data_IF_695880111619
#
_entry.id   IF_695880111619
#
_cell.length_a   1.000
_cell.length_b   1.000
_cell.length_c   1.000
_cell.angle_alpha   90.00
_cell.angle_beta   90.00
_cell.angle_gamma   90.00
#
_symmetry.space_group_name_H-M   'P 1'
#
loop_
_entity.id
_entity.type
_entity.pdbx_description
1 polymer ?
#
# COMPACT_ATOMS: atom_id res chain seq x y z
N UNK A 1 -9.42 -9.99 84.62
CA UNK A 1 -10.93 -9.24 84.14
C UNK A 1 -10.14 -8.00 83.04
N UNK A 2 -10.61 -7.60 81.96
CA UNK A 2 -10.93 -6.79 81.39
C UNK A 2 -8.91 -6.82 80.40
N UNK A 3 -10.04 -7.79 79.00
CA UNK A 3 -9.03 -6.96 77.64
C UNK A 3 -9.47 -5.65 77.20
N UNK A 4 -8.16 -4.61 76.75
CA UNK A 4 -8.16 -3.82 76.30
C UNK A 4 -8.00 -3.60 74.88
N UNK A 5 -9.28 -3.94 74.15
CA UNK A 5 -9.90 -3.65 72.38
C UNK A 5 -8.47 -2.76 72.06
N UNK A 6 -7.62 -3.50 70.99
CA UNK A 6 -6.86 -2.59 70.40
C UNK A 6 -7.49 -2.28 69.30
N UNK A 7 -6.87 -0.95 68.51
CA UNK A 7 -8.20 -0.08 67.86
C UNK A 7 -7.63 -0.34 66.50
N UNK A 8 -8.79 -1.46 65.60
CA UNK A 8 -8.38 -1.73 64.54
C UNK A 8 -9.28 -1.31 63.31
N UNK A 9 -9.41 0.74 63.90
CA UNK A 9 -9.73 1.28 62.57
C UNK A 9 -8.84 2.12 61.91
N UNK A 10 -7.18 1.61 62.30
CA UNK A 10 -6.77 2.89 61.18
C UNK A 10 -6.23 1.74 60.00
N UNK A 11 -6.55 0.67 59.48
CA UNK A 11 -5.61 -0.49 58.75
C UNK A 11 -6.75 -0.33 57.52
N UNK A 12 -7.89 -0.11 57.64
CA UNK A 12 -8.75 0.04 56.55
C UNK A 12 -8.75 1.35 55.50
N UNK A 13 -7.94 2.42 55.92
CA UNK A 13 -7.80 3.52 55.26
C UNK A 13 -7.34 3.24 53.86
N UNK A 14 -5.98 2.90 54.48
CA UNK A 14 -4.66 2.73 53.46
C UNK A 14 -5.18 1.43 52.26
N UNK A 15 -6.23 0.81 52.39
CA UNK A 15 -6.65 -0.34 51.27
C UNK A 15 -7.15 0.43 49.94
N UNK A 16 -8.03 1.44 50.75
CA UNK A 16 -9.04 1.99 49.59
C UNK A 16 -8.20 3.27 48.86
N UNK A 17 -7.00 3.27 49.04
CA UNK A 17 -6.15 4.50 47.72
C UNK A 17 -5.44 3.43 46.66
N UNK A 18 -5.85 2.17 46.65
CA UNK A 18 -4.57 1.68 45.92
C UNK A 18 -5.76 1.01 44.58
N UNK A 19 -7.04 1.14 45.14
CA UNK A 19 -7.88 0.66 43.98
C UNK A 19 -8.32 1.67 42.99
N UNK A 20 -7.70 3.39 43.13
CA UNK A 20 -8.16 4.02 42.46
C UNK A 20 -7.16 4.29 40.88
N UNK A 21 -5.72 3.07 40.57
CA UNK A 21 -5.01 3.00 40.13
C UNK A 21 -5.62 2.37 38.33
N UNK A 22 -6.37 1.45 38.72
CA UNK A 22 -6.84 0.48 38.03
C UNK A 22 -7.81 0.99 36.43
N UNK A 23 -8.16 2.36 36.28
CA UNK A 23 -9.17 2.94 35.50
C UNK A 23 -8.23 4.24 34.88
N UNK A 24 -6.69 4.38 34.86
CA UNK A 24 -6.40 5.39 33.87
C UNK A 24 -6.31 4.60 32.62
N UNK A 25 -6.88 4.64 31.42
CA UNK A 25 -6.85 3.99 30.30
C UNK A 25 -5.50 4.40 29.84
N UNK A 26 -4.61 3.83 29.60
CA UNK A 26 -3.63 4.23 29.23
C UNK A 26 -3.84 5.20 28.02
N UNK A 27 -3.52 6.97 28.29
CA UNK A 27 -4.06 7.69 26.98
C UNK A 27 -2.72 7.74 26.06
N UNK A 28 -3.34 6.18 24.86
CA UNK A 28 -2.33 6.30 23.67
C UNK A 28 -2.30 7.18 22.75
N UNK A 29 -1.20 7.80 22.11
CA UNK A 29 0.42 7.45 22.83
C UNK A 29 0.69 8.49 23.79
N UNK A 30 1.41 7.86 24.74
CA UNK A 30 1.82 8.17 26.15
C UNK A 30 3.45 8.77 25.57
N UNK A 31 3.97 8.15 24.08
CA UNK A 31 5.40 8.56 24.30
C UNK A 31 5.61 8.78 22.00
N UNK A 32 6.47 9.16 21.15
CA UNK A 32 6.52 8.84 20.30
C UNK A 32 5.85 7.72 19.53
N UNK A 33 5.66 8.04 18.64
CA UNK A 33 5.64 6.92 17.57
C UNK A 33 5.72 6.99 16.65
N UNK A 34 6.37 5.61 15.65
CA UNK A 34 7.42 5.81 14.31
C UNK A 34 6.28 5.02 13.63
N UNK A 35 6.16 5.68 12.31
CA UNK A 35 5.59 4.43 10.80
C UNK A 35 6.80 4.55 10.15
N UNK A 36 6.97 2.53 10.12
CA UNK A 36 7.76 2.09 9.20
C UNK A 36 7.68 1.42 8.30
N UNK A 37 8.51 2.88 7.32
CA UNK A 37 8.22 2.55 5.74
C UNK A 37 9.26 1.39 4.98
N UNK A 38 8.49 1.00 4.04
CA UNK A 38 9.24 -0.68 3.65
C UNK A 38 10.20 -0.25 2.55
N UNK A 39 10.32 1.33 1.90
CA UNK A 39 11.28 1.65 1.03
C UNK A 39 12.20 2.97 1.67
N UNK A 40 13.21 3.39 0.28
CA UNK A 40 14.07 3.87 0.86
C UNK A 40 13.23 5.51 0.25
N UNK A 41 13.56 6.69 1.51
CA UNK A 41 13.55 7.56 0.94
C UNK A 41 13.09 8.64 -0.48
N UNK A 42 12.19 9.21 -0.50
CA UNK A 42 12.25 10.19 -1.85
C UNK A 42 10.96 9.44 -2.96
N UNK A 43 10.53 8.28 -2.58
CA UNK A 43 9.40 7.85 -3.09
C UNK A 43 7.67 8.27 -2.32
N UNK A 44 6.65 7.37 -3.35
CA UNK A 44 5.30 7.86 -3.28
C UNK A 44 4.76 7.51 -1.80
N UNK A 45 5.32 6.60 -1.03
CA UNK A 45 4.93 6.34 -0.08
C UNK A 45 5.59 7.02 0.90
N UNK A 46 6.87 7.66 0.96
CA UNK A 46 7.58 8.78 1.84
C UNK A 46 6.42 9.81 1.80
N UNK A 47 5.92 10.45 0.66
CA UNK A 47 5.62 11.52 0.98
C UNK A 47 3.93 11.50 1.67
N UNK A 48 3.33 10.03 1.38
CA UNK A 48 2.25 9.67 2.31
C UNK A 48 2.60 9.74 3.77
N UNK A 49 3.54 8.67 4.18
CA UNK A 49 3.70 8.49 4.95
C UNK A 49 4.38 9.85 5.84
N UNK A 50 5.19 10.60 5.42
CA UNK A 50 5.17 12.17 6.08
C UNK A 50 3.64 12.66 6.25
N UNK A 51 2.97 12.79 5.26
CA UNK A 51 1.69 13.66 5.17
C UNK A 51 0.92 13.24 6.59
N UNK A 52 1.02 11.84 6.32
CA UNK A 52 -0.33 10.78 7.72
C UNK A 52 0.53 11.01 8.94
N UNK A 53 2.07 10.94 8.90
CA UNK A 53 2.73 11.08 10.32
C UNK A 53 2.47 12.82 11.06
N UNK A 54 2.68 13.54 10.20
CA UNK A 54 2.40 15.22 10.43
C UNK A 54 0.95 15.26 10.88
N UNK A 55 -0.22 14.96 10.31
CA UNK A 55 -1.92 14.76 10.49
C UNK A 55 -1.37 13.99 12.07
N UNK A 56 -1.37 12.39 11.78
CA UNK A 56 -1.59 12.02 13.16
C UNK A 56 -0.56 12.53 14.83
N UNK A 57 0.74 13.16 14.23
CA UNK A 57 1.03 14.26 15.37
C UNK A 57 0.25 15.24 15.57
N UNK A 58 -0.10 16.01 15.01
CA UNK A 58 -1.52 17.18 15.55
C UNK A 58 -2.36 16.88 16.20
N UNK A 59 -3.02 15.60 16.27
CA UNK A 59 -4.38 15.40 16.37
C UNK A 59 -3.38 14.24 17.79
N UNK A 60 -2.47 13.68 18.10
CA UNK A 60 -2.39 13.04 19.00
C UNK A 60 -1.13 13.81 20.45
N UNK A 61 -1.09 14.91 20.00
CA UNK A 61 -0.35 15.79 20.48
C UNK A 61 1.42 14.71 21.11
N UNK A 62 2.00 13.71 20.19
CA UNK A 62 2.83 13.29 19.98
C UNK A 62 3.88 12.95 18.75
N UNK A 63 5.30 13.36 18.82
CA UNK A 63 5.82 13.20 17.93
C UNK A 63 5.07 11.55 16.87
N UNK A 64 5.11 11.79 15.76
CA UNK A 64 4.92 10.69 14.94
C UNK A 64 6.15 10.82 13.93
N UNK A 65 7.16 9.86 13.97
CA UNK A 65 8.27 10.11 13.31
C UNK A 65 7.87 8.61 12.29
N UNK A 66 8.81 9.04 10.62
CA UNK A 66 9.00 8.37 9.68
C UNK A 66 10.28 7.57 9.34
N UNK A 67 10.50 6.22 9.97
CA UNK A 67 11.51 5.08 9.71
C UNK A 67 11.54 4.05 8.55
N UNK A 68 12.41 4.51 7.89
CA UNK A 68 12.85 3.60 7.06
C UNK A 68 13.65 2.57 6.65
N UNK A 69 12.77 1.30 6.51
CA UNK A 69 13.44 0.36 6.19
C UNK A 69 13.44 -0.52 5.50
N UNK A 70 14.49 -0.03 4.03
CA UNK A 70 13.84 -0.99 2.64
C UNK A 70 14.60 -2.23 2.87
N UNK A 71 13.96 -2.94 1.91
CA UNK A 71 14.87 -4.38 1.07
C UNK A 71 13.68 -5.75 1.39
N UNK A 72 14.20 -6.25 0.28
CA UNK A 72 13.14 -7.47 0.23
C UNK A 72 11.76 -7.41 -0.55
N UNK A 73 11.57 -6.71 -0.77
CA UNK A 73 10.05 -6.38 -1.49
C UNK A 73 9.03 -5.95 -0.24
N UNK A 74 9.77 -5.22 0.39
CA UNK A 74 8.43 -4.53 2.09
C UNK A 74 9.49 -6.13 2.86
N UNK A 75 10.21 -7.22 3.01
CA UNK A 75 9.85 -7.84 3.98
C UNK A 75 10.28 -7.60 5.33
N UNK A 76 11.89 -6.66 5.03
CA UNK A 76 12.49 -5.89 6.35
C UNK A 76 11.84 -5.27 7.45
N UNK A 77 11.00 -4.32 6.41
CA UNK A 77 10.45 -3.35 7.35
C UNK A 77 9.10 -4.48 8.24
N UNK A 78 8.58 -5.41 7.62
CA UNK A 78 7.65 -6.43 8.02
C UNK A 78 7.73 -7.55 9.13
N UNK A 79 9.08 -7.59 8.50
CA UNK A 79 9.59 -8.16 9.83
C UNK A 79 9.78 -7.55 10.98
N UNK A 80 10.38 -6.22 11.46
CA UNK A 80 10.74 -5.52 11.94
C UNK A 80 9.70 -5.07 12.64
N UNK A 81 8.43 -4.97 12.07
CA UNK A 81 6.89 -4.55 12.82
C UNK A 81 6.25 -5.85 13.59
N UNK A 82 6.34 -7.16 12.74
CA UNK A 82 5.69 -8.12 13.55
C UNK A 82 6.77 -8.26 14.57
N UNK A 83 7.85 -7.76 14.97
CA UNK A 83 8.44 -8.33 16.17
C UNK A 83 8.59 -7.19 17.10
N UNK A 84 8.27 -5.89 16.60
CA UNK A 84 7.80 -5.02 18.14
C UNK A 84 6.81 -5.31 19.05
N UNK A 85 7.09 -4.58 19.53
CA UNK A 85 5.64 -4.52 20.75
C UNK A 85 4.72 -4.17 20.62
N UNK A 86 3.76 -5.06 20.92
CA UNK A 86 2.03 -4.89 20.63
C UNK A 86 1.51 -3.83 21.40
N UNK A 87 2.12 -2.52 21.16
CA UNK A 87 1.38 -1.25 22.06
C UNK A 87 0.86 -0.21 20.91
N UNK A 88 0.75 -0.68 19.35
CA UNK A 88 0.54 0.24 18.64
C UNK A 88 1.37 1.58 18.07
N UNK A 89 2.90 1.90 18.79
CA UNK A 89 3.82 3.12 18.33
C UNK A 89 5.06 2.43 17.72
N UNK A 90 4.31 1.28 17.11
CA UNK A 90 5.36 0.82 15.70
C UNK A 90 4.48 0.28 14.96
N UNK A 91 3.96 1.28 13.79
CA UNK A 91 3.42 1.07 12.82
C UNK A 91 3.64 0.54 11.06
N UNK A 92 3.41 -0.37 10.48
CA UNK A 92 4.13 -0.49 9.56
C UNK A 92 2.97 -0.12 8.41
N UNK A 93 3.69 0.64 7.07
CA UNK A 93 3.39 0.93 6.09
C UNK A 93 3.20 -0.52 5.48
N UNK A 94 2.08 -0.75 4.93
CA UNK A 94 2.10 -1.86 3.78
C UNK A 94 1.69 -1.38 2.62
N UNK A 95 1.71 -2.15 1.65
CA UNK A 95 0.95 -1.80 0.26
C UNK A 95 0.29 -3.54 -0.04
N UNK A 96 0.08 -4.05 -1.78
CA UNK A 96 -0.26 -5.30 -2.12
C UNK A 96 0.60 -5.89 -2.15
N UNK A 97 1.90 -5.82 -1.89
CA UNK A 97 3.39 -6.61 -1.76
C UNK A 97 3.11 -7.00 -0.56
N UNK A 98 2.16 -6.71 0.54
CA UNK A 98 1.76 -7.61 2.20
C UNK A 98 1.04 -8.78 1.45
N UNK A 99 -0.03 -9.11 0.65
CA UNK A 99 -0.85 -9.92 0.03
C UNK A 99 -0.12 -10.67 -0.97
N UNK A 100 0.56 -10.30 -1.51
CA UNK A 100 1.51 -10.88 -2.86
C UNK A 100 2.72 -11.66 -2.36
N UNK A 101 3.42 -11.15 -1.51
CA UNK A 101 4.46 -12.04 -1.06
C UNK A 101 4.41 -13.69 -0.37
N UNK A 102 3.41 -13.89 0.09
CA UNK A 102 3.06 -15.21 0.75
C UNK A 102 2.92 -15.92 -0.61
N UNK A 103 2.56 -15.60 -1.34
CA UNK A 103 2.54 -16.63 -2.65
C UNK A 103 3.73 -16.24 -3.39
N UNK A 104 4.43 -15.28 -3.72
CA UNK A 104 6.01 -15.46 -4.01
C UNK A 104 7.06 -16.05 -3.86
N UNK A 105 7.00 -16.19 -2.08
CA UNK A 105 8.06 -16.50 -1.59
C UNK A 105 7.88 -17.09 -0.53
N UNK A 106 7.99 -18.74 -0.38
CA UNK A 106 7.53 -19.52 0.71
C UNK A 106 8.66 -19.24 1.89
N UNK A 107 9.16 -18.39 2.07
CA UNK A 107 10.24 -18.74 3.30
C UNK A 107 10.46 -17.09 3.89
N UNK A 108 9.23 -16.77 3.76
CA UNK A 108 8.82 -15.10 4.42
C UNK A 108 9.19 -15.79 6.35
N UNK A 109 9.85 -14.81 6.86
CA UNK A 109 10.16 -14.66 8.18
C UNK A 109 9.05 -14.24 9.20
N UNK A 110 7.59 -14.12 8.82
CA UNK A 110 6.76 -14.03 8.97
C UNK A 110 5.70 -14.17 8.48
N UNK A 111 4.56 -14.43 9.34
CA UNK A 111 2.91 -14.69 8.54
C UNK A 111 1.97 -13.75 8.48
N UNK A 112 1.84 -13.47 7.11
CA UNK A 112 1.20 -11.87 6.83
C UNK A 112 -0.53 -11.61 7.67
N UNK A 113 -1.00 -12.40 8.03
CA UNK A 113 -2.00 -12.58 8.72
C UNK A 113 -2.10 -12.78 9.68
N UNK A 114 -1.35 -13.43 10.15
CA UNK A 114 -1.48 -14.33 12.29
C UNK A 114 -0.26 -12.85 12.94
N UNK A 115 0.56 -12.51 12.14
CA UNK A 115 1.85 -11.33 12.98
C UNK A 115 1.21 -10.22 12.90
N UNK A 116 0.41 -9.89 12.50
CA UNK A 116 -0.27 -8.27 12.41
C UNK A 116 -1.35 -7.98 12.35
N UNK A 117 -1.71 -6.72 13.34
CA UNK A 117 -3.40 -6.71 13.23
C UNK A 117 -3.26 -5.06 12.07
N UNK A 118 -4.64 -5.20 11.43
CA UNK A 118 -4.72 -4.41 10.27
C UNK A 118 -4.88 -3.28 10.72
N UNK A 119 -4.74 -1.92 10.52
CA UNK A 119 -5.48 -1.04 10.94
C UNK A 119 -5.94 0.00 10.39
N UNK A 120 -5.87 0.40 9.25
CA UNK A 120 -6.81 0.93 8.08
C UNK A 120 -5.76 1.29 6.64
N UNK A 121 -6.81 0.93 5.61
CA UNK A 121 -6.37 1.11 4.30
C UNK A 121 -6.44 3.18 3.97
N UNK A 122 -6.00 3.35 3.50
CA UNK A 122 -5.57 4.91 2.65
C UNK A 122 -6.17 5.02 1.78
N UNK A 123 -6.20 3.69 0.51
CA UNK A 123 -6.57 4.60 -0.68
C UNK A 123 -5.92 3.23 -1.28
N UNK A 124 -5.44 3.89 -2.89
CA UNK A 124 -4.72 3.06 -3.94
C UNK A 124 -3.90 4.38 -5.25
N UNK A 125 -2.50 3.67 -5.53
CA UNK A 125 -1.98 4.38 -6.40
C UNK A 125 -2.67 4.03 -7.77
N UNK A 126 -2.81 4.75 -8.68
CA UNK A 126 -3.40 4.45 -9.78
C UNK A 126 -2.05 3.79 -11.12
N UNK A 127 -2.48 2.56 -11.59
CA UNK A 127 -1.14 2.51 -12.52
C UNK A 127 -2.07 2.67 -13.93
N UNK A 128 -0.59 3.02 -15.12
CA UNK A 128 -1.70 3.22 -16.05
C UNK A 128 -0.72 2.63 -17.20
N UNK A 129 -1.44 2.23 -18.26
CA UNK A 129 -0.80 1.74 -19.87
C UNK A 129 -0.34 2.87 -20.60
N UNK A 130 1.21 2.97 -20.63
CA UNK A 130 1.64 3.78 -20.85
C UNK A 130 2.58 3.22 -22.22
N UNK A 131 2.20 4.08 -23.46
CA UNK A 131 3.08 3.95 -24.75
C UNK A 131 3.82 4.90 -25.20
N UNK A 132 4.88 5.34 -26.22
CA UNK A 132 5.60 5.73 -26.70
C UNK A 132 4.78 6.01 -27.66
N UNK A 133 4.61 7.61 -28.21
CA UNK A 133 4.04 8.32 -29.00
C UNK A 133 4.49 7.51 -30.73
N UNK A 134 5.34 7.22 -31.04
CA UNK A 134 5.73 6.91 -32.22
C UNK A 134 5.23 5.50 -32.12
N UNK A 135 4.71 4.81 -31.18
CA UNK A 135 3.62 3.09 -31.38
C UNK A 135 2.48 3.79 -32.24
N UNK A 136 2.08 3.21 -33.72
CA UNK A 136 0.67 3.81 -34.16
C UNK A 136 -0.55 3.22 -33.32
N UNK A 137 -0.81 3.23 -32.21
CA UNK A 137 -1.74 2.88 -31.39
C UNK A 137 -2.00 4.35 -30.20
N UNK A 138 -3.46 3.89 -30.38
CA UNK A 138 -4.44 5.33 -29.60
C UNK A 138 -5.37 4.76 -28.37
N UNK A 139 -5.62 3.34 -28.61
CA UNK A 139 -6.16 2.81 -27.09
C UNK A 139 -5.67 1.52 -26.94
N UNK A 140 -6.17 0.92 -26.09
CA UNK A 140 -5.61 -0.89 -25.87
C UNK A 140 -6.33 -1.56 -26.69
N UNK A 141 -7.45 -1.47 -27.73
CA UNK A 141 -7.67 -2.09 -28.76
C UNK A 141 -6.30 -2.92 -29.86
N UNK A 142 -6.31 -0.84 -30.15
CA UNK A 142 -5.01 -0.77 -31.05
C UNK A 142 -4.01 -1.49 -30.79
N UNK A 143 -3.39 -1.53 -29.35
CA UNK A 143 -2.23 -2.26 -28.86
C UNK A 143 -2.34 -3.90 -28.87
N UNK A 144 -3.52 -4.28 -28.42
CA UNK A 144 -3.38 -5.44 -28.31
C UNK A 144 -3.67 -6.36 -29.84
N UNK A 145 -4.16 -5.54 -30.68
CA UNK A 145 -4.02 -5.84 -32.11
C UNK A 145 -2.94 -5.97 -32.90
N UNK A 146 -1.77 -4.90 -32.87
CA UNK A 146 -0.36 -4.70 -32.73
C UNK A 146 0.05 -6.15 -32.35
N UNK A 147 -0.01 -5.96 -30.74
CA UNK A 147 0.82 -7.11 -30.32
C UNK A 147 0.47 -8.76 -31.09
N UNK A 148 -0.92 -8.87 -31.35
CA UNK A 148 -1.08 -10.19 -31.77
C UNK A 148 -0.65 -10.60 -33.40
N UNK A 149 -0.28 -9.17 -34.09
CA UNK A 149 0.20 -9.38 -35.34
C UNK A 149 1.75 -9.21 -35.32
N UNK A 150 2.20 -8.87 -34.84
CA UNK A 150 3.71 -9.04 -33.82
C UNK A 150 3.82 -9.98 -32.79
N UNK A 151 3.64 -11.14 -32.92
CA UNK A 151 4.13 -11.74 -30.91
C UNK A 151 5.76 -11.83 -30.92
N UNK A 152 5.73 -11.44 -29.49
CA UNK A 152 7.75 -10.94 -29.03
C UNK A 152 8.46 -10.05 -29.37
N UNK A 153 7.35 -9.44 -30.76
CA UNK A 153 7.73 -7.80 -31.22
C UNK A 153 8.26 -7.07 -30.35
N UNK A 154 7.58 -6.91 -29.69
CA UNK A 154 7.40 -5.80 -28.75
C UNK A 154 7.12 -6.23 -27.47
N UNK A 155 8.24 -5.27 -26.38
CA UNK A 155 8.39 -5.31 -24.89
C UNK A 155 8.00 -4.03 -24.27
N UNK A 156 7.80 -4.84 -22.96
CA UNK A 156 7.00 -3.89 -22.04
C UNK A 156 7.98 -3.88 -20.53
N UNK A 157 7.71 -2.57 -20.28
CA UNK A 157 8.85 -2.41 -19.36
C UNK A 157 7.87 -2.34 -17.62
N UNK A 158 8.70 -2.34 -16.48
CA UNK A 158 7.91 -2.29 -15.28
C UNK A 158 9.25 -1.51 -14.44
N UNK A 159 9.07 -1.29 -13.58
CA UNK A 159 9.94 -0.62 -11.97
C UNK A 159 10.15 -1.74 -11.69
N UNK A 160 9.82 -3.17 -11.55
CA UNK A 160 10.90 -4.05 -11.07
C UNK A 160 9.81 -5.43 -11.58
N UNK A 161 10.66 -6.90 -11.17
CA UNK A 161 10.42 -7.74 -10.80
C UNK A 161 9.21 -7.87 -9.80
N UNK A 162 7.97 -8.79 -9.42
CA UNK A 162 7.32 -8.99 -8.49
C UNK A 162 6.49 -7.37 -7.87
N UNK A 163 7.03 -6.35 -8.47
CA UNK A 163 5.76 -5.60 -8.56
C UNK A 163 4.21 -5.76 -9.11
N UNK A 164 3.24 -4.24 -8.80
CA UNK A 164 2.17 -4.28 -9.19
C UNK A 164 2.38 -4.47 -10.49
N UNK A 165 3.06 -3.26 -11.10
CA UNK A 165 3.63 -3.19 -12.70
C UNK A 165 4.19 -4.18 -13.10
N UNK A 166 4.25 -5.04 -12.79
CA UNK A 166 5.29 -6.40 -13.43
C UNK A 166 4.16 -7.04 -13.00
N UNK A 167 3.34 -7.39 -12.44
CA UNK A 167 1.83 -7.93 -12.26
C UNK A 167 0.60 -7.47 -13.50
N UNK A 168 0.26 -6.35 -13.31
CA UNK A 168 0.50 -5.87 -14.56
C UNK A 168 0.23 -6.21 -15.83
N UNK A 169 1.59 -5.94 -16.53
CA UNK A 169 1.83 -6.43 -17.63
C UNK A 169 1.68 -7.92 -17.99
N UNK A 170 2.09 -8.84 -16.89
CA UNK A 170 1.85 -10.39 -16.80
C UNK A 170 0.52 -10.85 -17.17
N UNK A 171 -0.57 -10.34 -16.28
CA UNK A 171 -1.84 -10.48 -16.32
C UNK A 171 -2.41 -9.93 -17.81
N UNK A 172 -2.44 -8.76 -18.24
CA UNK A 172 -2.70 -7.88 -19.77
C UNK A 172 -2.34 -8.98 -20.94
N UNK A 173 -0.97 -9.73 -20.58
CA UNK A 173 -0.62 -10.32 -21.76
C UNK A 173 -1.19 -11.95 -21.42
N UNK A 174 -1.96 -12.15 -20.47
CA UNK A 174 -2.31 -13.16 -20.11
C UNK A 174 -3.83 -13.18 -21.11
N UNK A 175 -4.36 -12.08 -20.27
CA UNK A 175 -6.11 -12.03 -21.04
C UNK A 175 -6.40 -11.52 -21.90
N UNK A 176 -5.31 -10.55 -23.01
CA UNK A 176 -5.48 -10.60 -24.19
C UNK A 176 -5.05 -11.68 -25.08
N UNK A 177 -4.58 -12.60 -24.42
CA UNK A 177 -3.99 -13.90 -25.34
C UNK A 177 -2.81 -12.94 -26.29
N UNK A 178 -1.99 -12.24 -25.93
CA UNK A 178 -0.61 -11.59 -26.97
C UNK A 178 0.59 -12.07 -25.89
N UNK A 179 1.62 -11.98 -26.69
CA UNK A 179 2.69 -12.08 -26.42
C UNK A 179 3.77 -10.97 -26.25
N UNK A 180 4.62 -10.39 -25.14
CA UNK A 180 5.43 -9.36 -25.24
C UNK A 180 6.69 -9.40 -24.46
N UNK A 181 7.57 -9.20 -24.22
CA UNK A 181 8.59 -9.56 -23.50
C UNK A 181 8.66 -8.25 -22.75
N UNK A 182 8.90 -9.40 -21.41
CA UNK A 182 8.96 -7.94 -19.85
C UNK A 182 10.48 -7.76 -20.09
N UNK A 183 10.79 -6.33 -19.93
CA UNK A 183 12.04 -5.97 -19.23
C UNK A 183 11.89 -5.14 -18.12
N UNK A 184 12.53 -5.31 -17.10
CA UNK A 184 12.32 -4.96 -15.22
C UNK A 184 13.32 -3.62 -15.11
N UNK A 185 13.01 -2.92 -14.41
CA UNK A 185 13.34 -2.06 -14.03
C UNK A 185 14.25 -1.82 -12.63
N UNK A 186 14.95 -1.26 -12.77
CA UNK A 186 15.38 -0.54 -10.71
C UNK A 186 14.78 0.63 -10.32
N UNK A 187 13.25 0.47 -10.81
CA UNK A 187 12.53 2.00 -10.58
C UNK A 187 12.19 2.22 -11.31
N UNK A 188 11.16 3.32 -11.46
CA UNK A 188 10.62 4.13 -12.52
C UNK A 188 11.50 5.19 -13.26
N UNK A 189 12.47 5.69 -12.72
CA UNK A 189 13.32 6.80 -13.35
C UNK A 189 13.98 5.97 -14.19
N UNK A 190 14.72 5.16 -14.33
CA UNK A 190 15.69 4.36 -15.33
C UNK A 190 14.74 3.87 -16.82
N UNK A 191 13.43 3.16 -16.51
CA UNK A 191 12.41 2.51 -17.15
C UNK A 191 11.76 4.04 -17.81
N UNK A 192 11.63 5.17 -17.45
CA UNK A 192 11.66 6.58 -18.33
C UNK A 192 12.27 6.84 -19.35
N UNK A 193 13.58 6.76 -19.10
CA UNK A 193 14.62 7.55 -19.59
C UNK A 193 14.44 6.40 -20.89
N UNK A 194 14.56 4.73 -20.77
CA UNK A 194 14.53 4.21 -21.74
C UNK A 194 12.92 3.87 -22.69
N UNK A 195 12.36 4.41 -22.19
CA UNK A 195 10.63 4.88 -22.95
C UNK A 195 11.59 5.79 -23.83
N UNK A 196 11.32 7.02 -23.31
CA UNK A 196 11.53 8.06 -23.92
C UNK A 196 13.02 8.03 -24.91
N UNK A 197 13.52 7.51 -24.70
CA UNK A 197 14.83 7.22 -25.62
C UNK A 197 14.16 6.32 -27.20
N UNK A 198 12.86 5.31 -26.86
CA UNK A 198 12.10 5.04 -27.73
C UNK A 198 12.71 3.24 -27.47
N UNK A 199 13.49 2.63 -27.10
CA UNK A 199 14.23 1.34 -26.65
C UNK A 199 12.84 0.58 -25.75
N UNK A 200 11.85 1.17 -24.95
CA UNK A 200 10.74 -0.11 -24.74
C UNK A 200 9.41 0.91 -24.88
N UNK A 201 8.63 0.58 -25.89
CA UNK A 201 7.99 1.02 -26.55
C UNK A 201 6.01 0.85 -25.58
N UNK A 202 6.36 0.21 -24.32
CA UNK A 202 5.00 -0.10 -23.70
C UNK A 202 5.33 0.19 -22.36
N UNK A 203 4.56 0.37 -21.24
CA UNK A 203 5.03 0.19 -20.05
C UNK A 203 3.55 -0.02 -19.37
N UNK A 204 3.64 -0.87 -17.97
CA UNK A 204 2.93 -0.43 -16.69
C UNK A 204 3.72 0.39 -15.48
N UNK A 205 3.11 1.58 -15.17
CA UNK A 205 4.06 2.13 -14.79
C UNK A 205 3.02 3.09 -13.89
N UNK A 206 3.00 3.20 -12.27
CA UNK A 206 2.62 4.82 -11.60
C UNK A 206 2.39 5.71 -12.24
N UNK A 207 0.95 6.10 -12.26
CA UNK A 207 0.75 7.21 -12.86
C UNK A 207 1.38 8.62 -12.64
N UNK A 208 1.81 9.20 -11.12
CA UNK A 208 2.30 10.13 -10.26
C UNK A 208 3.53 10.49 -11.44
N UNK A 209 4.42 8.99 -11.66
CA UNK A 209 5.34 9.26 -12.25
C UNK A 209 5.30 9.39 -13.80
N UNK A 210 4.50 8.95 -14.69
CA UNK A 210 4.37 8.92 -15.48
C UNK A 210 3.87 9.97 -16.46
N UNK A 211 3.04 10.87 -15.46
CA UNK A 211 1.94 11.87 -16.23
C UNK A 211 2.58 12.92 -16.66
N UNK A 212 3.79 13.82 -15.85
CA UNK A 212 4.44 14.81 -16.18
C UNK A 212 5.10 14.58 -17.82
N UNK A 213 5.01 13.30 -18.15
CA UNK A 213 5.70 13.18 -19.53
C UNK A 213 4.19 13.20 -20.74
N UNK A 214 3.40 12.19 -20.31
CA UNK A 214 1.73 12.60 -20.98
C UNK A 214 1.44 13.81 -20.82
N UNK A 215 1.25 14.59 -19.84
CA UNK A 215 0.70 16.03 -20.24
C UNK A 215 1.63 16.67 -21.37
N UNK A 216 2.68 16.39 -21.67
CA UNK A 216 3.36 16.86 -22.35
C UNK A 216 4.40 16.07 -23.75
N UNK A 217 2.91 15.61 -24.46
CA UNK A 217 2.67 14.55 -25.09
C UNK A 217 4.11 13.44 -25.38
N UNK A 218 5.01 13.67 -24.30
CA UNK A 218 6.62 12.75 -24.53
C UNK A 218 5.65 11.03 -24.39
N UNK A 219 5.15 10.55 -23.90
CA UNK A 219 3.82 9.48 -23.31
C UNK A 219 2.47 9.48 -24.07
N UNK A 220 2.24 8.35 -24.08
CA UNK A 220 0.80 8.53 -24.05
C UNK A 220 0.29 7.22 -23.02
N UNK A 221 -1.29 7.50 -22.56
CA UNK A 221 -1.91 6.73 -21.78
C UNK A 221 -2.94 6.50 -22.34
N UNK A 222 -3.01 5.05 -22.44
CA UNK A 222 -3.90 3.94 -23.46
C UNK A 222 -5.07 3.75 -21.95
N UNK A 223 -4.81 3.61 -20.75
CA UNK A 223 -6.01 3.04 -19.83
C UNK A 223 -5.08 2.93 -18.83
N UNK A 224 -6.10 3.21 -17.54
CA UNK A 224 -5.78 2.76 -16.41
C UNK A 224 -6.13 1.22 -15.74
N UNK A 225 -5.52 0.89 -14.71
CA UNK A 225 -5.42 -0.85 -14.58
C UNK A 225 -6.63 -0.91 -13.40
N UNK A 226 -7.35 0.36 -12.91
CA UNK A 226 -8.74 0.31 -12.05
C UNK A 226 -9.73 -0.02 -12.84
N UNK A 227 -10.56 -1.30 -11.99
CA UNK A 227 -11.83 -1.35 -12.15
C UNK A 227 -12.76 -0.77 -12.70
N UNK A 228 -12.64 0.40 -12.31
CA UNK A 228 -13.76 1.82 -12.45
C UNK A 228 -12.82 2.79 -12.90
N UNK A 229 -13.28 3.59 -13.77
CA UNK A 229 -12.72 5.20 -13.66
C UNK A 229 -11.96 5.91 -12.65
N UNK A 230 -10.88 6.05 -12.58
CA UNK A 230 -10.26 6.89 -11.77
C UNK A 230 -10.83 7.96 -11.14
N UNK A 231 -10.61 8.17 -9.83
CA UNK A 231 -11.25 9.81 -9.83
C UNK A 231 -10.41 10.83 -10.12
N UNK A 232 -8.86 10.26 -9.54
CA UNK A 232 -7.61 10.79 -10.17
C UNK A 232 -7.29 11.21 -11.43
N UNK A 233 -7.42 10.49 -12.31
CA UNK A 233 -7.61 10.34 -13.70
C UNK A 233 -8.66 10.08 -15.10
N UNK A 234 -9.73 11.06 -14.85
CA UNK A 234 -10.78 10.35 -15.06
C UNK A 234 -11.05 10.10 -16.57
N UNK A 235 -10.46 11.14 -17.39
CA UNK A 235 -10.42 11.15 -18.58
C UNK A 235 -9.77 10.14 -19.20
N UNK A 236 -9.12 8.81 -18.52
CA UNK A 236 -8.87 7.63 -18.95
C UNK A 236 -9.81 6.41 -18.64
N UNK A 237 -9.69 6.21 -19.60
CA UNK A 237 -10.82 4.61 -19.42
C UNK A 237 -10.00 3.63 -18.75
N UNK A 238 -10.78 2.80 -17.79
CA UNK A 238 -10.19 1.91 -17.64
C UNK A 238 -9.98 0.76 -18.21
N UNK A 239 -8.86 -0.26 -18.11
CA UNK A 239 -8.45 -1.40 -19.30
C UNK A 239 -9.52 -2.29 -19.25
N UNK A 240 -10.38 -2.12 -18.28
CA UNK A 240 -11.61 -3.41 -18.00
C UNK A 240 -12.70 -2.98 -19.39
N UNK A 241 -12.69 -1.85 -19.35
CA UNK A 241 -13.30 -1.59 -20.99
C UNK A 241 -13.14 -2.31 -22.22
N UNK A 242 -12.05 -2.37 -22.15
CA UNK A 242 -11.86 -3.48 -23.51
C UNK A 242 -11.14 -5.26 -23.44
N UNK A 243 -10.84 -5.65 -21.59
CA UNK A 243 -10.90 -6.95 -21.09
C UNK A 243 -11.49 -6.73 -19.61
N UNK A 244 -12.93 -7.44 -19.81
CA UNK A 244 -13.86 -7.70 -18.71
C UNK A 244 -13.08 -8.24 -18.08
N UNK A 245 -13.32 -7.25 -16.72
CA UNK A 245 -12.79 -8.22 -15.29
C UNK A 245 -11.05 -8.01 -15.27
N UNK A 246 -10.52 -7.14 -15.97
CA UNK A 246 -9.07 -6.88 -16.05
C UNK A 246 -9.14 -5.27 -14.68
N UNK A 247 -8.29 -5.77 -13.73
CA UNK A 247 -7.99 -5.16 -12.69
C UNK A 247 -6.28 -5.15 -12.28
N UNK A 248 -5.66 -4.67 -11.73
CA UNK A 248 -4.79 -4.61 -11.08
C UNK A 248 -4.24 -2.94 -10.32
N UNK A 249 -4.62 -2.65 -9.07
CA UNK A 249 -4.38 -1.75 -8.21
C UNK A 249 -3.33 -2.11 -7.36
N UNK A 250 -2.89 -0.66 -7.21
CA UNK A 250 -1.79 -1.06 -5.43
C UNK A 250 -2.01 -0.38 -4.53
N UNK A 251 -2.79 -0.76 -3.76
CA UNK A 251 -3.33 -0.43 -2.18
C UNK A 251 -2.38 0.45 -1.23
N UNK A 252 -2.47 1.37 -0.73
CA UNK A 252 -1.44 1.38 0.86
C UNK A 252 -2.48 1.47 1.64
N UNK A 253 -2.11 0.91 3.27
CA UNK A 253 -2.61 0.38 4.54
C UNK A 253 -1.31 0.82 5.55
N UNK A 254 -1.82 0.43 6.21
CA UNK A 254 -1.06 0.87 7.96
C UNK A 254 -1.71 -1.10 8.60
N UNK A 255 -0.73 -1.46 9.72
CA UNK A 255 -0.83 -2.33 10.00
C UNK A 255 0.00 -2.69 11.57
N UNK A 256 -0.25 -3.18 12.13
CA UNK A 256 0.36 -3.12 13.96
C UNK A 256 0.93 -4.74 14.04
N UNK A 257 1.75 -4.76 14.86
CA UNK A 257 2.05 -5.86 15.74
C UNK A 257 0.87 -6.70 16.17
N UNK A 258 0.46 -7.86 15.83
CA UNK A 258 -0.61 -8.82 16.62
C UNK A 258 -0.74 -9.38 18.20
N UNK A 259 -2.02 -8.83 18.40
CA UNK A 259 -2.22 -8.44 19.88
C UNK A 259 -2.01 -7.01 20.41
N UNK A 260 -1.58 -6.25 19.51
CA UNK A 260 -1.94 -4.75 20.00
C UNK A 260 -3.39 -4.39 20.12
N UNK A 261 -3.96 -4.21 21.58
CA UNK A 261 -5.04 -3.82 22.00
C UNK A 261 -5.87 -2.94 20.96
N UNK A 262 -7.34 -3.55 21.31
CA UNK A 262 -8.17 -3.12 20.16
C UNK A 262 -8.97 -1.66 20.23
N UNK A 263 -8.71 -1.21 21.32
CA UNK A 263 -8.77 0.53 21.55
C UNK A 263 -7.71 0.98 20.75
N UNK A 264 -6.34 0.95 20.91
CA UNK A 264 -5.04 1.45 20.46
C UNK A 264 -5.60 1.36 18.68
N UNK A 265 -5.57 0.26 18.18
CA UNK A 265 -5.93 0.25 16.89
C UNK A 265 -7.48 0.90 16.23
N UNK A 266 -8.55 0.96 16.98
CA UNK A 266 -9.60 1.77 16.61
C UNK A 266 -9.29 2.42 16.87
N UNK A 267 -8.68 3.42 17.67
CA UNK A 267 -7.89 4.68 17.48
C UNK A 267 -7.01 5.22 16.41
N UNK A 268 -6.14 4.45 16.16
CA UNK A 268 -5.01 4.89 15.19
C UNK A 268 -6.00 4.54 13.47
N UNK A 269 -7.17 3.53 13.65
CA UNK A 269 -8.13 3.17 12.51
C UNK A 269 -8.77 4.73 12.30
N UNK A 270 -9.00 5.10 13.25
CA UNK A 270 -9.89 5.89 12.90
C UNK A 270 -9.33 7.66 12.54
N UNK A 271 -8.58 7.55 12.98
CA UNK A 271 -7.75 9.28 13.27
C UNK A 271 -6.86 8.93 11.56
N UNK A 272 -6.75 7.66 10.84
CA UNK A 272 -6.45 7.24 9.74
C UNK A 272 -7.70 7.59 8.38
N UNK A 273 -8.68 7.31 9.17
CA UNK A 273 -9.89 6.95 7.96
C UNK A 273 -10.40 8.65 8.15
N UNK A 274 -10.15 9.73 9.20
CA UNK A 274 -10.49 10.99 9.29
C UNK A 274 -9.47 12.07 8.47
N UNK A 275 -8.21 11.64 8.41
CA UNK A 275 -7.02 12.25 7.68
C UNK A 275 -7.50 12.25 6.32
N UNK A 276 -7.95 10.66 5.93
CA UNK A 276 -8.14 9.98 4.18
C UNK A 276 -8.96 11.06 3.96
N UNK A 277 -10.47 11.27 4.77
CA UNK A 277 -11.20 12.33 4.34
C UNK A 277 -11.15 13.48 4.64
N UNK A 278 -10.13 14.15 5.15
CA UNK A 278 -9.93 15.98 5.64
C UNK A 278 -10.41 15.99 4.06
N UNK A 279 -11.30 17.24 3.74
CA UNK A 279 -10.86 18.07 2.28
C UNK A 279 -10.11 18.76 2.19
N UNK A 280 -9.10 18.84 3.02
CA UNK A 280 -7.93 19.93 2.61
C UNK A 280 -6.84 18.85 2.18
N UNK A 281 -6.53 17.52 2.45
CA UNK A 281 -5.77 16.73 2.16
C UNK A 281 -6.16 15.43 0.67
N UNK A 282 -7.30 15.76 0.70
CA UNK A 282 -7.50 14.97 -0.91
C UNK A 282 -6.98 15.65 -1.56
N UNK A 283 -7.12 16.98 -2.35
CA UNK A 283 -6.26 17.30 -3.55
C UNK A 283 -4.75 17.51 -3.25
N UNK A 284 -4.35 16.89 -1.91
CA UNK A 284 -2.73 16.96 -1.90
C UNK A 284 -2.57 15.37 -1.98
N UNK A 285 -3.12 14.45 -1.81
CA UNK A 285 -3.17 12.97 -2.13
C UNK A 285 -3.16 12.58 -3.39
N UNK A 286 -4.49 13.81 -4.28
CA UNK A 286 -4.49 13.60 -5.67
C UNK A 286 -3.63 13.94 -6.60
N UNK A 287 -2.76 15.14 -5.88
CA UNK A 287 -1.26 15.72 -6.80
C UNK A 287 -0.40 14.66 -6.48
N UNK A 288 -0.27 13.47 -5.94
CA UNK A 288 0.76 12.74 -6.22
C UNK A 288 -0.13 11.14 -6.87
N UNK A 289 -0.92 11.48 -7.33
CA UNK A 289 -2.10 10.97 -7.95
C UNK A 289 -2.22 9.40 -7.11
N UNK A 290 -2.54 10.05 -6.21
CA UNK A 290 -3.00 8.63 -5.13
C UNK A 290 -5.00 9.06 -4.67
N UNK A 291 -5.40 7.86 -4.98
CA UNK A 291 -6.91 8.43 -4.65
C UNK A 291 -7.17 7.42 -3.46
N UNK A 292 -7.76 8.56 -2.71
CA UNK A 292 -8.06 7.93 -1.32
C UNK A 292 -9.45 7.24 -0.95
N UNK A 293 -9.65 5.90 -0.48
CA UNK A 293 -10.93 5.45 -0.63
C UNK A 293 -10.27 4.57 1.02
N UNK A 294 -10.67 5.13 2.34
CA UNK A 294 -10.15 4.89 3.38
C UNK A 294 -11.47 3.43 3.82
N UNK A 295 -10.25 2.40 4.71
CA UNK A 295 -11.28 1.38 5.24
C UNK A 295 -10.99 1.35 6.97
N UNK A 296 -11.46 1.45 7.65
CA UNK A 296 -11.38 1.41 9.17
C UNK A 296 -10.81 -0.50 9.32
N UNK A 297 -10.19 -0.72 10.32
CA UNK A 297 -9.55 -1.97 10.70
C UNK A 297 -10.15 -3.16 10.46
N UNK A 298 -11.34 -3.32 11.03
CA UNK A 298 -12.54 -4.56 10.35
C UNK A 298 -12.81 -4.68 8.82
N UNK A 299 -13.01 -3.67 8.41
CA UNK A 299 -13.56 -3.64 6.74
C UNK A 299 -11.68 -3.99 5.84
N UNK A 300 -10.60 -3.24 6.56
CA UNK A 300 -9.59 -3.93 5.70
C UNK A 300 -8.83 -4.89 6.49
N UNK A 301 -9.29 -5.93 7.06
CA UNK A 301 -9.27 -7.22 7.33
C UNK A 301 -9.78 -8.22 6.36
N UNK A 302 -11.10 -7.47 6.24
CA UNK A 302 -11.42 -8.54 5.36
C UNK A 302 -11.13 -8.15 3.90
N UNK A 303 -10.63 -7.28 3.59
CA UNK A 303 -9.81 -6.59 2.34
C UNK A 303 -8.42 -7.26 2.19
N UNK A 304 -7.62 -6.89 3.10
CA UNK A 304 -6.39 -8.10 3.45
C UNK A 304 -6.13 -9.75 2.59
N UNK A 305 -7.76 -10.49 3.54
CA UNK A 305 -7.62 -11.81 3.07
C UNK A 305 -8.46 -12.18 1.62
N UNK A 306 -9.18 -11.53 1.13
CA UNK A 306 -10.12 -11.03 -0.31
C UNK A 306 -8.44 -10.75 -1.08
N UNK A 307 -7.85 -9.79 -0.75
CA UNK A 307 -6.75 -9.76 -1.58
C UNK A 307 -5.66 -10.57 -1.54
N UNK A 308 -4.99 -11.30 -0.40
CA UNK A 308 -4.18 -12.44 -0.75
C UNK A 308 -4.77 -13.58 -1.51
N UNK A 309 -6.36 -13.82 -1.33
CA UNK A 309 -6.74 -15.36 -2.31
C UNK A 309 -6.50 -14.80 -3.85
N UNK A 310 -7.27 -13.31 -3.66
CA UNK A 310 -7.17 -13.07 -5.72
C UNK A 310 -5.34 -12.64 -6.20
N UNK A 311 -4.28 -12.19 -5.00
CA UNK A 311 -3.39 -11.96 -6.06
C UNK A 311 -3.06 -13.32 -5.88
N UNK A 312 -2.88 -14.43 -4.75
CA UNK A 312 -2.15 -15.69 -5.20
C UNK A 312 -3.05 -16.17 -6.19
N UNK A 313 -4.46 -16.07 -6.74
CA UNK A 313 -4.66 -16.87 -7.73
C UNK A 313 -4.21 -16.71 -9.19
N UNK A 314 -3.60 -14.77 -8.98
CA UNK A 314 -3.04 -14.17 -10.28
C UNK A 314 -2.10 -14.67 -10.28
N UNK A 315 -1.15 -14.31 -9.22
CA UNK A 315 0.08 -15.08 -9.20
C UNK A 315 0.29 -16.68 -10.06
N UNK A 316 -0.41 -17.37 -9.68
CA UNK A 316 -0.77 -18.95 -10.31
C UNK A 316 -1.00 -18.76 -11.99
N UNK A 317 -2.00 -17.93 -12.33
CA UNK A 317 -2.57 -17.72 -13.77
C UNK A 317 -1.58 -17.29 -14.44
N UNK A 318 -0.91 -16.04 -14.15
CA UNK A 318 0.06 -15.52 -14.52
C UNK A 318 1.35 -15.77 -14.53
N UNK A 319 2.12 -16.93 -14.43
CA UNK A 319 2.64 -17.68 -14.61
C UNK A 319 3.83 -16.37 -13.88
N UNK A 320 3.61 -15.48 -13.53
CA UNK A 320 4.72 -14.73 -12.52
C UNK A 320 5.33 -15.16 -11.95
N UNK A 321 7.06 -15.19 -12.26
CA UNK A 321 7.96 -16.03 -11.11
C UNK A 321 8.82 -14.57 -10.62
N UNK A 322 9.18 -14.92 -9.28
CA UNK A 322 10.61 -14.31 -8.73
C UNK A 322 11.74 -14.70 -8.87
N UNK A 323 12.02 -14.57 -10.47
CA UNK A 323 13.62 -14.58 -11.06
C UNK A 323 14.12 -13.71 -11.74
#
# INVERSE_FOLDING_TARGET
MARKKMSTKANIACIALLAVCAGAAHAFPTRPASIIVPQAPGGANDVLARLVAGKLSEYWGQPVLVDFKPGAGIIVAMQYVAKSAPDGHTIGLVSSAHAINPSLNQKLPYDSIRDFTPVARLGYNVIGLVVVPSLPVNDVKGLIGLARQKPDALSHGSNGVGTAAHLSGELFKHMAGIKMVHVPYKGAAPLYIDMLAGRVPVAFAILNSAMPHVKTGKLKLLGVTNLQRSIVYPDYPPISATLPGYELTTWTGFVVAAGTPKEVVQKISNDVVRLANAPDLRPKFAGFGYETAPLGAAEFAVFIRAEMESKGKLVRESGAKFE
#
